data_IF_069461376739
#
_entry.id   IF_069461376739
#
_cell.length_a   1.000
_cell.length_b   1.000
_cell.length_c   1.000
_cell.angle_alpha   90.00
_cell.angle_beta   90.00
_cell.angle_gamma   90.00
#
_symmetry.space_group_name_H-M   'P 1'
#
loop_
_entity.id
_entity.type
_entity.pdbx_description
1 polymer ?
#
# COMPACT_ATOMS: atom_id res chain seq x y z
N UNK A 1 -17.96 -79.20 -44.18
CA UNK A 1 -18.31 -78.39 -43.30
C UNK A 1 -18.14 -76.69 -43.46
N UNK A 2 -19.15 -75.83 -43.17
CA UNK A 2 -19.56 -74.85 -43.47
C UNK A 2 -18.60 -73.91 -42.88
N UNK A 3 -17.73 -72.49 -43.41
CA UNK A 3 -17.65 -71.05 -42.99
C UNK A 3 -18.28 -70.52 -43.11
N UNK A 4 -18.52 -69.87 -41.47
CA UNK A 4 -19.53 -68.81 -41.54
C UNK A 4 -18.88 -67.80 -40.98
N UNK A 5 -18.70 -66.36 -41.35
CA UNK A 5 -18.44 -65.19 -41.60
C UNK A 5 -19.05 -64.34 -40.40
N UNK A 6 -19.03 -63.97 -39.24
CA UNK A 6 -19.79 -62.79 -38.52
C UNK A 6 -19.47 -61.59 -38.43
N UNK A 7 -19.97 -60.59 -38.99
CA UNK A 7 -20.60 -59.12 -38.74
C UNK A 7 -20.11 -58.66 -37.75
N UNK A 8 -19.49 -57.01 -37.65
CA UNK A 8 -19.54 -56.18 -36.53
C UNK A 8 -20.69 -56.03 -35.30
N UNK A 9 -20.87 -55.56 -34.72
CA UNK A 9 -22.28 -55.23 -33.71
C UNK A 9 -21.14 -54.57 -32.74
N UNK A 10 -21.33 -52.83 -33.10
CA UNK A 10 -21.26 -52.27 -32.23
C UNK A 10 -22.38 -51.94 -31.45
N UNK A 11 -22.03 -52.02 -30.23
CA UNK A 11 -22.95 -51.90 -28.88
C UNK A 11 -21.75 -50.52 -27.80
N UNK A 12 -22.28 -49.31 -28.06
CA UNK A 12 -21.40 -48.81 -27.11
C UNK A 12 -22.40 -48.44 -26.01
N UNK A 13 -21.91 -48.58 -24.72
CA UNK A 13 -22.32 -48.85 -23.20
C UNK A 13 -22.58 -47.25 -23.18
N UNK A 14 -23.95 -47.07 -23.04
CA UNK A 14 -24.59 -45.62 -22.14
C UNK A 14 -24.07 -45.08 -20.64
N UNK A 15 -22.88 -45.89 -20.21
CA UNK A 15 -22.55 -45.51 -18.72
C UNK A 15 -21.24 -44.27 -18.81
N UNK A 16 -21.15 -43.83 -19.99
CA UNK A 16 -19.96 -42.16 -20.28
C UNK A 16 -21.37 -40.82 -19.84
N UNK A 17 -22.51 -41.03 -20.04
CA UNK A 17 -23.28 -39.86 -19.94
C UNK A 17 -23.48 -39.30 -18.62
N UNK A 18 -23.61 -39.81 -18.00
CA UNK A 18 -23.58 -39.23 -16.32
C UNK A 18 -22.21 -39.09 -16.05
N UNK A 19 -21.07 -39.58 -16.30
CA UNK A 19 -19.73 -39.03 -16.23
C UNK A 19 -19.42 -37.69 -16.91
N UNK A 20 -20.17 -37.26 -17.86
CA UNK A 20 -19.59 -36.47 -18.49
C UNK A 20 -20.59 -35.01 -17.88
N UNK A 21 -22.13 -35.40 -17.54
CA UNK A 21 -22.86 -34.45 -17.02
C UNK A 21 -22.13 -33.90 -15.77
N UNK A 22 -21.82 -35.22 -14.73
CA UNK A 22 -21.01 -34.58 -13.62
C UNK A 22 -19.63 -34.00 -13.46
N UNK A 23 -18.62 -33.76 -14.57
CA UNK A 23 -17.70 -33.39 -15.01
C UNK A 23 -18.23 -31.95 -15.57
N UNK A 24 -19.54 -32.04 -16.09
CA UNK A 24 -19.60 -30.29 -16.44
C UNK A 24 -20.56 -29.62 -15.96
N UNK A 25 -20.90 -30.25 -14.28
CA UNK A 25 -21.35 -29.54 -13.28
C UNK A 25 -20.73 -29.07 -12.61
N UNK A 26 -19.04 -29.79 -12.36
CA UNK A 26 -17.93 -29.25 -11.54
C UNK A 26 -17.05 -28.40 -12.23
N UNK A 27 -17.64 -28.58 -13.59
CA UNK A 27 -16.35 -27.68 -14.27
C UNK A 27 -17.55 -25.75 -14.04
N UNK A 28 -18.90 -26.38 -14.36
CA UNK A 28 -20.04 -24.79 -14.19
C UNK A 28 -19.52 -24.06 -12.57
N UNK A 29 -19.69 -24.89 -11.73
CA UNK A 29 -18.81 -24.77 -10.38
C UNK A 29 -17.40 -23.83 -10.07
N UNK A 30 -16.53 -24.55 -10.99
CA UNK A 30 -15.44 -23.95 -10.88
C UNK A 30 -15.27 -22.51 -11.60
N UNK A 31 -16.07 -22.32 -12.62
CA UNK A 31 -16.02 -20.93 -13.31
C UNK A 31 -17.08 -20.02 -12.72
N UNK A 32 -17.80 -20.49 -11.64
CA UNK A 32 -18.76 -19.51 -11.04
C UNK A 32 -17.89 -19.04 -9.41
N UNK A 33 -16.55 -19.27 -9.48
CA UNK A 33 -15.55 -18.66 -8.66
C UNK A 33 -15.56 -17.31 -8.81
N UNK A 34 -16.79 -16.57 -10.09
CA UNK A 34 -16.86 -15.30 -9.83
C UNK A 34 -17.75 -14.29 -9.21
N UNK A 35 -17.24 -13.31 -8.16
CA UNK A 35 -17.55 -12.11 -7.33
C UNK A 35 -17.96 -12.97 -6.16
N UNK A 36 -17.00 -12.64 -5.43
CA UNK A 36 -17.02 -12.98 -3.47
C UNK A 36 -17.60 -11.65 -3.11
N UNK A 37 -18.21 -10.69 -4.05
CA UNK A 37 -18.53 -9.28 -3.49
C UNK A 37 -20.02 -8.77 -3.72
N UNK A 38 -20.80 -9.17 -4.53
CA UNK A 38 -21.78 -8.52 -4.93
C UNK A 38 -23.21 -8.72 -4.03
N UNK A 39 -23.01 -9.72 -2.74
CA UNK A 39 -24.17 -9.26 -1.52
C UNK A 39 -23.73 -7.90 -0.85
N UNK A 40 -22.64 -7.43 -1.09
CA UNK A 40 -22.10 -6.52 -0.07
C UNK A 40 -21.32 -5.18 -1.28
N UNK A 41 -21.39 -5.26 -2.39
CA UNK A 41 -20.29 -4.46 -2.92
C UNK A 41 -21.03 -2.87 -3.02
N UNK A 42 -22.15 -2.67 -2.96
CA UNK A 42 -22.80 -1.86 -3.29
C UNK A 42 -23.45 -1.10 -1.16
N UNK A 43 -23.45 -1.97 -0.70
CA UNK A 43 -23.46 -1.69 0.73
C UNK A 43 -22.96 -1.40 1.56
N UNK A 44 -22.94 0.07 2.29
CA UNK A 44 -22.05 0.65 3.60
C UNK A 44 -22.33 0.01 4.32
N UNK A 45 -21.33 -1.20 5.03
CA UNK A 45 -21.65 -1.87 6.04
C UNK A 45 -20.56 -1.25 7.51
N UNK A 46 -20.13 0.02 6.50
CA UNK A 46 -19.33 0.90 7.73
C UNK A 46 -18.60 -0.02 8.80
N UNK A 47 -18.36 0.05 9.77
CA UNK A 47 -17.27 0.22 10.67
C UNK A 47 -17.67 -0.89 11.92
N UNK A 48 -16.58 -1.93 12.00
CA UNK A 48 -16.65 -2.89 13.16
C UNK A 48 -16.79 -2.19 14.28
N UNK A 49 -15.80 -1.06 14.60
CA UNK A 49 -16.28 -0.32 15.66
C UNK A 49 -15.78 0.99 15.46
N UNK A 50 -17.26 2.14 16.05
CA UNK A 50 -16.86 3.53 15.84
C UNK A 50 -16.36 3.67 17.14
N UNK A 51 -15.33 4.60 17.23
CA UNK A 51 -14.58 4.65 18.49
C UNK A 51 -14.73 6.55 18.85
N UNK A 52 -14.65 7.00 19.94
CA UNK A 52 -14.39 8.35 20.14
C UNK A 52 -13.52 8.81 21.58
N UNK A 53 -12.08 8.59 21.01
CA UNK A 53 -10.73 8.64 21.72
C UNK A 53 -10.60 9.80 21.92
N UNK A 54 -10.44 9.90 23.80
CA UNK A 54 -10.28 10.88 24.39
C UNK A 54 -8.82 11.50 24.44
N UNK A 55 -8.17 10.95 23.65
CA UNK A 55 -6.27 11.00 24.44
C UNK A 55 -5.83 9.71 25.01
N UNK A 56 -4.82 9.75 24.98
CA UNK A 56 -3.60 8.95 26.01
C UNK A 56 -3.55 9.17 27.31
N UNK A 57 -3.49 7.82 28.46
CA UNK A 57 -3.60 8.55 29.52
C UNK A 57 -2.36 7.81 30.19
N UNK A 58 -1.21 7.08 29.66
CA UNK A 58 -0.56 6.59 29.54
C UNK A 58 0.61 6.65 28.81
N UNK A 59 1.88 6.94 28.70
CA UNK A 59 2.75 6.60 27.64
C UNK A 59 3.14 5.29 27.48
N UNK A 60 3.80 4.58 26.27
CA UNK A 60 3.79 3.29 26.25
C UNK A 60 5.37 3.55 25.67
N UNK A 61 6.38 2.64 26.22
CA UNK A 61 7.30 2.27 25.66
C UNK A 61 7.40 0.96 24.58
N UNK A 62 7.99 0.91 23.20
CA UNK A 62 8.09 -0.35 23.10
C UNK A 62 9.69 -0.19 22.45
N UNK A 63 10.53 -1.39 22.45
CA UNK A 63 12.09 -1.69 22.57
C UNK A 63 12.30 -0.52 23.12
N UNK A 64 13.25 0.58 22.27
CA UNK A 64 14.55 1.73 22.87
C UNK A 64 13.85 2.62 22.94
N UNK A 65 12.61 2.98 22.43
CA UNK A 65 11.69 4.14 22.34
C UNK A 65 10.35 4.34 22.86
N UNK A 66 10.63 5.74 23.71
CA UNK A 66 9.59 5.92 24.61
C UNK A 66 8.63 7.09 24.26
N UNK A 67 6.97 6.39 23.54
CA UNK A 67 6.24 7.30 23.22
C UNK A 67 5.19 8.32 24.13
N UNK A 68 5.24 9.28 24.21
CA UNK A 68 4.35 10.27 25.38
C UNK A 68 2.91 10.54 25.22
N UNK A 69 2.46 10.57 26.53
CA UNK A 69 0.98 10.69 25.99
C UNK A 69 0.69 11.78 24.98
N UNK A 70 1.24 12.60 25.05
CA UNK A 70 1.11 13.86 23.45
C UNK A 70 1.13 13.23 22.17
N UNK A 71 2.30 12.73 21.69
CA UNK A 71 2.18 11.06 21.18
C UNK A 71 0.75 10.41 20.31
N UNK A 72 1.06 9.77 21.48
CA UNK A 72 0.10 8.87 21.72
C UNK A 72 -1.71 9.57 21.42
N UNK A 73 -1.88 10.45 21.94
CA UNK A 73 -3.14 11.14 21.45
C UNK A 73 -3.27 11.96 20.52
N UNK A 74 -2.51 11.78 19.83
CA UNK A 74 -2.67 11.92 18.29
C UNK A 74 -2.53 11.00 17.35
N UNK A 75 -2.51 9.60 17.70
CA UNK A 75 -3.35 8.47 16.94
C UNK A 75 -4.21 8.81 17.16
N UNK A 76 -5.13 8.72 18.44
CA UNK A 76 -6.31 9.10 18.63
C UNK A 76 -7.33 9.36 17.94
N UNK A 77 -6.58 11.01 17.85
CA UNK A 77 -7.39 12.04 16.58
C UNK A 77 -7.00 11.60 15.59
N UNK A 78 -5.61 11.02 15.08
CA UNK A 78 -6.19 10.36 13.41
C UNK A 78 -7.20 9.27 13.48
N UNK A 79 -7.14 8.49 14.10
CA UNK A 79 -8.50 7.26 14.42
C UNK A 79 -9.73 7.98 13.73
N UNK A 80 -10.03 9.08 15.26
CA UNK A 80 -11.26 10.10 14.97
C UNK A 80 -11.03 10.51 13.41
N UNK A 81 -10.52 11.21 13.07
CA UNK A 81 -10.79 11.78 11.78
C UNK A 81 -10.90 11.29 10.33
N UNK A 82 -10.37 10.05 10.80
CA UNK A 82 -10.55 8.69 9.61
C UNK A 82 -12.12 8.67 9.57
N UNK A 83 -12.61 8.09 10.90
CA UNK A 83 -14.09 7.51 10.46
C UNK A 83 -14.93 8.80 10.62
N UNK A 84 -14.36 10.40 10.78
CA UNK A 84 -15.22 11.24 10.73
C UNK A 84 -15.24 11.45 9.15
N UNK A 85 -14.13 11.06 8.24
CA UNK A 85 -14.00 11.55 7.26
C UNK A 85 -14.74 10.28 6.00
N UNK A 86 -14.32 9.14 6.51
CA UNK A 86 -14.76 7.76 5.49
C UNK A 86 -15.78 6.61 6.07
N UNK A 87 -17.30 6.95 5.54
CA UNK A 87 -17.63 5.33 5.72
C UNK A 87 -17.73 4.54 5.06
N UNK A 88 -17.52 3.34 5.61
CA UNK A 88 -16.94 1.99 4.62
C UNK A 88 -18.19 1.41 3.44
N UNK A 89 -17.81 1.34 2.60
CA UNK A 89 -19.20 1.25 1.49
C UNK A 89 -18.41 -0.09 0.66
N UNK A 90 -18.74 -1.53 0.26
CA UNK A 90 -18.44 -2.58 -0.29
C UNK A 90 -17.58 -3.51 0.28
N UNK A 91 -17.43 -2.85 1.88
CA UNK A 91 -15.81 -3.37 2.95
C UNK A 91 -16.52 -3.29 4.45
N UNK A 92 -15.46 -4.08 4.91
CA UNK A 92 -16.09 -3.73 6.49
C UNK A 92 -14.54 -3.01 7.22
N UNK A 93 -15.27 -1.59 7.75
CA UNK A 93 -14.02 -1.02 8.34
C UNK A 93 -13.13 -1.64 9.52
N UNK A 94 -11.99 -1.14 10.30
CA UNK A 94 -11.70 -1.13 10.64
C UNK A 94 -10.27 -0.34 11.23
N UNK A 95 -10.53 -0.07 12.29
CA UNK A 95 -9.04 1.00 12.80
C UNK A 95 -8.19 0.57 13.81
N UNK A 96 -6.95 0.55 13.06
CA UNK A 96 -5.60 0.01 13.73
C UNK A 96 -5.04 1.11 14.32
N UNK A 97 -4.63 1.82 15.28
CA UNK A 97 -3.71 2.06 16.20
C UNK A 97 -2.17 1.77 15.54
N UNK A 98 -1.21 2.01 15.58
CA UNK A 98 0.06 1.76 16.31
C UNK A 98 1.18 2.85 16.29
N UNK A 99 2.01 2.55 17.17
CA UNK A 99 3.46 3.08 16.95
C UNK A 99 4.63 2.42 16.19
N UNK A 100 5.66 2.67 15.39
CA UNK A 100 6.38 2.06 14.69
C UNK A 100 7.70 1.90 14.64
N UNK A 101 8.74 1.04 14.21
CA UNK A 101 8.24 -0.27 14.23
C UNK A 101 8.93 -1.17 15.56
N UNK A 102 7.72 -2.50 15.67
CA UNK A 102 8.45 -3.23 16.89
C UNK A 102 9.17 -4.10 16.55
N UNK A 103 10.16 -4.76 17.26
CA UNK A 103 10.62 -5.73 16.78
C UNK A 103 10.25 -6.89 16.71
N UNK A 104 9.93 -7.52 15.64
CA UNK A 104 9.13 -9.17 15.64
C UNK A 104 10.32 -10.12 14.29
N UNK A 105 9.69 -11.13 14.28
CA UNK A 105 10.69 -12.35 13.88
C UNK A 105 10.64 -11.94 12.56
N UNK A 106 10.08 -10.96 11.65
CA UNK A 106 10.16 -10.26 10.29
C UNK A 106 11.01 -8.99 9.92
N UNK A 107 11.31 -8.14 11.36
CA UNK A 107 11.41 -6.79 11.55
C UNK A 107 12.25 -6.43 12.47
N UNK A 108 13.50 -7.48 12.76
CA UNK A 108 13.91 -7.37 14.28
C UNK A 108 14.77 -6.26 14.74
N UNK A 109 15.67 -5.67 13.42
CA UNK A 109 16.51 -4.22 13.72
C UNK A 109 16.58 -3.50 13.06
N UNK A 110 15.19 -3.53 11.90
CA UNK A 110 15.22 -2.11 10.96
C UNK A 110 14.50 -1.12 11.11
N UNK A 111 14.39 -0.79 12.30
CA UNK A 111 13.34 0.10 13.43
C UNK A 111 14.11 1.20 14.05
N UNK A 112 15.45 0.35 14.62
CA UNK A 112 16.32 1.50 15.25
C UNK A 112 16.49 2.62 14.83
N UNK A 113 16.92 2.86 13.85
CA UNK A 113 16.84 3.58 12.51
C UNK A 113 15.95 4.65 12.32
N UNK A 114 14.97 4.18 12.41
CA UNK A 114 13.74 4.38 11.55
C UNK A 114 13.30 5.72 12.83
N UNK A 115 12.24 6.91 12.42
CA UNK A 115 11.80 7.72 13.30
C UNK A 115 11.01 7.59 14.29
N UNK A 116 10.19 8.11 15.41
CA UNK A 116 10.05 7.85 16.54
C UNK A 116 8.47 8.36 15.92
N UNK A 117 7.87 6.93 14.98
CA UNK A 117 6.61 7.67 13.82
C UNK A 117 5.29 6.61 15.04
N UNK A 118 4.08 6.77 14.49
CA UNK A 118 3.09 6.58 14.95
C UNK A 118 1.65 7.21 14.39
N UNK A 119 1.12 6.16 14.48
CA UNK A 119 -0.28 6.48 12.88
C UNK A 119 -1.40 5.52 13.37
N UNK A 120 -2.89 5.84 12.54
CA UNK A 120 -3.49 5.05 12.38
C UNK A 120 -3.65 4.55 11.21
N UNK A 121 -3.88 3.18 10.73
CA UNK A 121 -4.85 2.42 9.73
C UNK A 121 -6.00 2.52 9.59
N UNK A 122 -6.83 2.87 8.94
CA UNK A 122 -8.21 2.36 8.15
C UNK A 122 -8.10 1.25 7.54
N UNK A 123 -8.55 0.03 7.77
CA UNK A 123 -8.41 -1.43 7.15
C UNK A 123 -9.79 -1.72 6.58
N UNK A 124 -9.88 -0.97 5.12
CA UNK A 124 -11.44 -2.00 4.50
C UNK A 124 -11.44 -3.27 3.70
N UNK A 125 -12.01 -4.23 4.74
CA UNK A 125 -11.49 -5.46 4.78
C UNK A 125 -12.80 -5.97 3.33
N UNK A 126 -11.97 -6.58 2.04
CA UNK A 126 -12.99 -6.71 1.44
C UNK A 126 -13.56 -8.10 1.17
N UNK A 127 -12.75 -8.94 1.77
CA UNK A 127 -13.60 -10.27 1.63
C UNK A 127 -13.42 -10.81 3.40
N UNK A 128 -15.05 -10.74 3.08
CA UNK A 128 -16.35 -11.33 4.34
C UNK A 128 -17.25 -12.57 4.11
N UNK A 129 -17.26 -12.93 5.58
CA UNK A 129 -17.87 -13.46 5.57
C UNK A 129 -19.25 -13.38 6.68
N UNK A 130 -20.53 -14.01 6.29
CA UNK A 130 -21.33 -14.00 7.74
C UNK A 130 -21.08 -15.04 8.57
N UNK A 131 -20.95 -14.29 9.78
CA UNK A 131 -21.08 -15.79 11.05
C UNK A 131 -22.54 -15.01 11.81
N UNK A 132 -23.03 -15.87 12.32
CA UNK A 132 -24.56 -15.03 13.01
C UNK A 132 -25.23 -14.01 12.77
N UNK A 133 -25.27 -13.70 11.33
CA UNK A 133 -25.75 -12.79 10.62
C UNK A 133 -25.52 -11.39 10.27
N UNK A 134 -23.84 -11.70 10.92
CA UNK A 134 -23.26 -10.15 10.92
C UNK A 134 -21.63 -10.42 9.76
N UNK A 135 -21.56 -9.43 9.20
CA UNK A 135 -20.28 -9.75 8.27
C UNK A 135 -19.20 -9.54 9.17
N UNK A 136 -18.25 -10.72 8.97
CA UNK A 136 -16.51 -10.43 10.09
C UNK A 136 -15.44 -10.59 8.79
N UNK A 137 -14.61 -10.04 8.66
CA UNK A 137 -13.12 -10.68 8.14
C UNK A 137 -12.97 -12.12 7.92
N UNK A 138 -13.12 -12.57 6.52
CA UNK A 138 -12.09 -13.56 6.47
C UNK A 138 -11.12 -14.03 6.47
N UNK A 139 -10.15 -12.91 5.69
CA UNK A 139 -9.16 -13.10 5.52
C UNK A 139 -8.47 -11.46 5.92
N UNK A 140 -6.98 -11.57 6.25
CA UNK A 140 -6.80 -9.73 6.34
C UNK A 140 -6.26 -8.68 5.12
N UNK A 141 -6.56 -9.19 4.09
CA UNK A 141 -6.32 -8.25 2.95
C UNK A 141 -7.75 -7.64 2.74
N UNK A 142 -7.32 -6.20 2.62
CA UNK A 142 -7.79 -5.00 2.82
C UNK A 142 -7.29 -3.43 2.07
N UNK A 143 -8.31 -3.07 1.94
CA UNK A 143 -8.09 -1.85 1.62
C UNK A 143 -7.00 -0.63 2.71
N UNK A 144 -6.18 -0.25 2.64
CA UNK A 144 -5.40 0.55 3.60
C UNK A 144 -5.61 2.45 3.57
N UNK A 145 -5.76 2.62 4.30
CA UNK A 145 -5.85 4.07 4.49
C UNK A 145 -4.67 4.37 5.82
N UNK A 146 -3.82 5.26 5.94
CA UNK A 146 -3.00 5.58 6.89
C UNK A 146 -2.84 6.93 6.74
N UNK A 147 -2.45 7.72 8.37
CA UNK A 147 -1.95 8.08 8.63
C UNK A 147 -1.09 8.30 9.83
N UNK A 148 0.03 9.12 9.68
CA UNK A 148 0.92 9.11 10.62
C UNK A 148 2.12 10.16 10.73
N UNK A 149 2.21 9.98 11.81
CA UNK A 149 3.55 11.28 12.02
C UNK A 149 4.94 10.31 12.24
N UNK A 150 5.64 11.31 11.77
CA UNK A 150 6.97 11.23 11.51
C UNK A 150 7.51 9.68 10.38
N UNK A 151 6.56 8.87 9.70
CA UNK A 151 6.42 7.94 9.55
C UNK A 151 6.87 7.82 8.01
N UNK A 152 8.06 7.10 7.45
CA UNK A 152 8.84 6.98 6.49
C UNK A 152 7.85 5.95 5.25
N UNK A 153 7.97 5.99 4.19
CA UNK A 153 7.23 4.83 3.38
C UNK A 153 7.85 3.62 3.32
N UNK A 154 7.02 2.98 4.49
CA UNK A 154 7.85 1.24 5.22
C UNK A 154 8.12 0.52 4.32
N UNK A 155 6.90 0.59 2.89
CA UNK A 155 7.47 -0.70 2.25
C UNK A 155 8.77 -0.67 1.27
N UNK A 156 9.01 0.78 1.45
CA UNK A 156 10.08 0.86 0.61
C UNK A 156 11.45 1.11 1.02
N UNK A 157 11.82 0.13 2.65
CA UNK A 157 13.45 0.35 2.81
C UNK A 157 14.10 -0.96 2.05
N UNK A 158 15.39 0.03 2.20
CA UNK A 158 16.91 -1.02 1.51
C UNK A 158 17.14 -2.02 3.11
N UNK A 159 16.61 -3.32 3.42
CA UNK A 159 16.63 -3.90 4.39
C UNK A 159 17.97 -4.45 4.63
N UNK A 160 19.04 -4.34 3.70
CA UNK A 160 19.96 -5.46 3.57
C UNK A 160 21.04 -4.09 3.44
N UNK A 161 20.76 -2.71 3.60
CA UNK A 161 21.89 -1.33 4.05
C UNK A 161 21.48 -0.46 4.74
N UNK A 162 20.39 -1.07 5.51
CA UNK A 162 20.44 -0.17 6.64
C UNK A 162 20.80 -0.75 8.25
N UNK A 163 20.96 0.21 8.95
CA UNK A 163 21.95 -0.42 10.20
C UNK A 163 21.23 0.12 11.67
N UNK A 164 21.42 0.47 13.03
CA UNK A 164 20.68 0.73 13.54
C UNK A 164 21.26 2.70 13.30
N UNK A 165 21.71 3.11 12.54
CA UNK A 165 21.77 4.15 12.42
C UNK A 165 21.51 4.80 11.38
N UNK A 166 21.02 4.00 10.38
CA UNK A 166 20.87 4.44 8.48
C UNK A 166 19.43 4.04 8.50
N UNK A 167 18.48 4.70 8.05
CA UNK A 167 17.62 4.29 7.46
C UNK A 167 17.31 4.92 6.00
N UNK A 168 17.57 3.69 5.09
CA UNK A 168 17.55 4.23 3.47
C UNK A 168 16.36 3.82 3.03
N UNK A 169 15.28 4.76 2.69
CA UNK A 169 13.81 3.89 1.66
C UNK A 169 14.16 4.71 0.33
N UNK A 170 13.51 4.48 -0.39
CA UNK A 170 12.99 4.60 -1.97
C UNK A 170 11.72 5.15 -2.16
N UNK A 171 11.37 6.22 -2.74
CA UNK A 171 9.98 6.66 -2.82
C UNK A 171 10.09 6.55 -4.77
N UNK A 172 9.08 5.39 -5.17
CA UNK A 172 9.00 5.03 -6.92
C UNK A 172 8.61 5.67 -7.11
N UNK A 173 8.73 6.28 -8.58
CA UNK A 173 8.79 7.06 -9.13
C UNK A 173 8.22 7.08 -11.07
N UNK A 174 7.49 7.44 -11.80
CA UNK A 174 7.06 6.89 -12.80
C UNK A 174 8.84 7.49 -13.72
N UNK A 175 9.27 6.56 -14.63
CA UNK A 175 9.97 7.30 -15.27
C UNK A 175 9.62 8.17 -16.83
N UNK A 176 9.73 9.49 -16.37
CA UNK A 176 9.10 10.21 -17.85
C UNK A 176 9.33 10.32 -18.68
N UNK A 177 10.33 9.64 -18.93
CA UNK A 177 10.95 9.66 -20.48
C UNK A 177 10.22 8.21 -20.75
N UNK A 178 10.15 7.20 -20.10
CA UNK A 178 9.61 6.00 -20.76
C UNK A 178 7.90 6.38 -20.61
N UNK A 179 7.14 7.38 -20.10
CA UNK A 179 6.10 7.14 -20.09
C UNK A 179 5.79 8.12 -21.36
N UNK A 180 6.60 9.30 -21.69
CA UNK A 180 6.32 9.96 -23.61
C UNK A 180 6.75 9.05 -24.52
N UNK A 181 7.93 7.94 -24.61
CA UNK A 181 7.88 7.03 -25.14
C UNK A 181 6.31 6.44 -25.91
N UNK A 182 5.58 6.07 -24.46
CA UNK A 182 4.37 5.35 -24.85
C UNK A 182 3.21 5.84 -23.60
N UNK A 183 2.21 6.51 -24.28
CA UNK A 183 1.27 7.12 -23.88
C UNK A 183 0.34 6.26 -23.09
N UNK A 184 0.41 5.08 -24.24
CA UNK A 184 -0.55 3.78 -24.18
C UNK A 184 -0.34 2.82 -22.99
N UNK A 185 1.26 2.86 -22.79
CA UNK A 185 1.72 2.18 -21.80
C UNK A 185 0.43 2.02 -20.28
N UNK A 186 0.61 0.88 -19.74
CA UNK A 186 -0.24 0.66 -18.07
C UNK A 186 0.47 1.56 -17.42
N UNK A 187 1.96 1.98 -17.42
CA UNK A 187 2.24 2.53 -16.37
C UNK A 187 1.91 4.28 -16.72
N UNK A 188 1.72 4.73 -17.99
CA UNK A 188 0.71 5.97 -18.12
C UNK A 188 -0.91 6.22 -17.85
N UNK A 189 -1.18 5.15 -17.94
CA UNK A 189 -2.62 5.00 -17.63
C UNK A 189 -2.96 4.69 -15.72
N UNK A 190 -2.28 4.20 -15.44
CA UNK A 190 -1.94 3.88 -14.19
C UNK A 190 -1.93 5.37 -13.29
N UNK A 191 -0.68 5.86 -14.03
CA UNK A 191 -0.60 7.47 -13.22
C UNK A 191 -1.34 8.16 -13.52
N UNK A 192 -1.89 8.51 -14.64
CA UNK A 192 -3.05 9.17 -14.68
C UNK A 192 -4.28 9.05 -14.25
N UNK A 193 -4.35 8.08 -14.15
CA UNK A 193 -6.32 7.29 -13.07
C UNK A 193 -5.66 7.70 -11.63
N UNK A 194 -4.14 8.19 -11.02
CA UNK A 194 -4.15 8.40 -9.65
C UNK A 194 -3.52 9.52 -9.14
N UNK A 195 -3.48 10.47 -10.39
CA UNK A 195 -2.77 11.62 -10.07
C UNK A 195 -3.67 13.02 -9.68
N UNK A 196 -3.28 12.94 -8.45
CA UNK A 196 -3.86 14.26 -7.83
C UNK A 196 -2.69 15.56 -7.72
N UNK A 197 -1.78 15.57 -8.32
CA UNK A 197 -0.44 16.78 -8.54
C UNK A 197 -1.50 18.22 -9.41
N UNK A 198 -3.02 17.97 -10.10
CA UNK A 198 -3.67 19.21 -9.78
C UNK A 198 -5.36 19.50 -9.03
N UNK A 199 -5.20 18.78 -8.18
CA UNK A 199 -6.36 18.55 -7.21
C UNK A 199 -6.00 20.00 -6.59
N UNK A 200 -7.09 20.96 -6.55
CA UNK A 200 -7.24 21.95 -5.88
C UNK A 200 -7.04 21.93 -4.13
N UNK A 201 -7.12 21.04 -3.31
CA UNK A 201 -6.85 20.79 -2.27
C UNK A 201 -5.45 20.48 -1.80
N UNK A 202 -5.07 19.87 -2.66
CA UNK A 202 -3.52 19.01 -2.64
C UNK A 202 -2.14 19.45 -3.10
N UNK A 203 -2.68 20.31 -4.34
CA UNK A 203 -1.42 20.87 -4.89
C UNK A 203 -0.42 21.77 -4.52
N UNK A 204 -0.68 22.05 -2.86
CA UNK A 204 0.26 23.08 -2.34
C UNK A 204 1.04 22.27 -1.19
N UNK A 205 0.67 20.83 -1.16
CA UNK A 205 1.18 19.80 -0.20
C UNK A 205 2.49 19.05 -1.03
N UNK A 206 3.12 18.63 -0.77
CA UNK A 206 4.23 17.34 -1.27
C UNK A 206 3.78 16.43 -1.44
N UNK A 207 3.48 15.99 -2.77
CA UNK A 207 2.64 15.07 -3.31
C UNK A 207 3.10 13.82 -4.19
N UNK A 208 3.41 12.75 -4.11
CA UNK A 208 3.55 11.77 -4.58
C UNK A 208 2.28 10.57 -5.17
N UNK A 209 2.64 10.42 -6.16
CA UNK A 209 1.89 9.09 -7.04
C UNK A 209 2.84 7.91 -7.20
N UNK A 210 3.34 7.25 -6.52
CA UNK A 210 3.85 6.03 -6.28
C UNK A 210 3.40 5.05 -7.31
N UNK A 211 4.28 4.65 -8.29
CA UNK A 211 4.76 3.59 -8.81
C UNK A 211 4.71 2.30 -7.93
N UNK A 212 3.43 2.05 -8.28
CA UNK A 212 3.09 0.57 -7.56
C UNK A 212 3.78 -0.98 -7.75
N UNK A 213 4.23 -1.05 -6.33
CA UNK A 213 5.04 -3.06 -6.45
C UNK A 213 4.39 -3.87 -7.26
N UNK A 214 3.14 -4.11 -7.57
CA UNK A 214 2.14 -4.61 -8.16
C UNK A 214 0.69 -3.85 -8.75
N UNK A 215 0.99 -3.76 -10.31
CA UNK A 215 0.57 -2.82 -11.11
C UNK A 215 -0.63 -2.43 -10.81
N UNK A 216 -1.68 -2.90 -10.28
CA UNK A 216 -2.90 -2.60 -9.98
C UNK A 216 -3.51 -1.94 -8.65
N UNK A 217 -2.22 -1.81 -8.01
CA UNK A 217 -2.34 -0.98 -6.81
C UNK A 217 -1.60 0.22 -6.09
N UNK A 218 -2.52 1.07 -7.10
CA UNK A 218 -2.46 2.47 -7.21
C UNK A 218 -1.68 2.98 -5.61
N UNK A 219 -0.51 3.86 -5.31
CA UNK A 219 -0.09 4.39 -3.87
C UNK A 219 -0.18 6.14 -4.22
N UNK A 220 -1.16 6.67 -3.49
CA UNK A 220 -1.20 7.90 -3.51
C UNK A 220 -0.69 7.99 -1.99
N UNK A 221 0.42 9.28 -1.83
CA UNK A 221 1.21 9.41 -0.83
C UNK A 221 1.28 11.31 -0.85
N UNK A 222 0.83 11.55 0.67
CA UNK A 222 0.79 13.44 0.58
C UNK A 222 2.02 13.12 2.10
N UNK A 223 2.47 14.44 2.13
CA UNK A 223 3.43 14.74 3.05
C UNK A 223 3.37 16.08 3.60
N UNK A 224 2.72 16.19 4.81
CA UNK A 224 2.17 17.85 5.40
C UNK A 224 3.07 17.64 6.68
N UNK A 225 4.15 18.96 6.16
CA UNK A 225 5.44 19.01 6.87
C UNK A 225 5.12 20.81 7.17
N UNK A 226 5.80 21.34 8.05
CA UNK A 226 5.77 22.89 8.44
C UNK A 226 6.31 23.30 7.09
N UNK A 227 5.75 24.43 6.44
CA UNK A 227 6.08 25.27 4.85
C UNK A 227 6.44 24.37 3.95
N UNK A 228 6.12 22.96 3.97
CA UNK A 228 6.22 21.98 3.24
C UNK A 228 7.55 21.87 2.49
N UNK A 229 8.57 21.84 3.96
CA UNK A 229 10.18 21.62 3.59
C UNK A 229 10.04 19.85 3.52
N UNK A 230 10.77 19.24 2.69
CA UNK A 230 10.34 18.03 2.64
C UNK A 230 11.45 17.04 3.29
N UNK A 231 10.71 16.16 3.76
CA UNK A 231 11.92 15.62 5.38
C UNK A 231 12.75 14.68 4.64
N UNK A 232 12.58 14.68 3.73
CA UNK A 232 14.14 13.07 2.95
C UNK A 232 15.24 14.06 2.62
N UNK A 233 16.23 13.60 2.65
CA UNK A 233 17.76 13.90 2.00
C UNK A 233 17.77 13.12 1.06
N UNK A 234 18.16 13.14 -0.44
CA UNK A 234 18.71 12.55 -1.25
C UNK A 234 20.18 11.97 -0.86
N UNK A 235 20.07 10.46 -1.36
CA UNK A 235 21.39 9.68 -1.30
C UNK A 235 22.27 10.05 -2.39
N UNK A 236 23.54 10.09 -2.34
CA UNK A 236 24.44 10.04 -3.44
C UNK A 236 24.74 8.70 -3.77
N UNK A 237 25.48 8.71 -4.88
CA UNK A 237 26.10 6.78 -4.99
C UNK A 237 27.16 7.05 -4.28
N UNK A 238 28.04 7.77 -3.99
CA UNK A 238 29.21 7.67 -3.10
C UNK A 238 28.55 7.59 -1.35
N UNK A 239 27.30 8.34 -0.95
CA UNK A 239 26.92 8.00 0.16
C UNK A 239 26.38 6.63 0.48
N UNK A 240 25.28 6.10 -1.21
CA UNK A 240 24.95 5.00 -0.88
C UNK A 240 26.22 3.18 -0.64
N UNK A 241 27.44 3.51 -1.39
CA UNK A 241 28.51 2.76 -1.14
C UNK A 241 28.98 2.22 0.10
N UNK A 242 29.13 3.78 0.74
CA UNK A 242 29.82 3.93 1.91
C UNK A 242 28.30 3.62 3.08
N UNK A 243 27.07 3.70 3.01
CA UNK A 243 26.24 2.66 3.84
C UNK A 243 26.80 1.32 3.90
N UNK A 244 26.06 1.02 2.33
CA UNK A 244 26.54 -0.58 2.49
C UNK A 244 28.02 -1.12 3.36
N UNK A 245 29.10 -0.45 2.67
CA UNK A 245 29.65 -1.21 3.55
C UNK A 245 29.75 -0.90 5.32
N UNK A 246 29.40 0.36 5.62
CA UNK A 246 29.13 0.57 6.95
C UNK A 246 27.97 -0.82 8.12
N UNK A 247 27.63 -1.43 6.91
CA UNK A 247 26.06 -2.56 7.19
C UNK A 247 26.87 -3.98 7.19
N UNK A 248 27.88 -4.05 6.35
CA UNK A 248 28.38 -5.15 6.57
C UNK A 248 28.54 -5.89 7.71
N UNK A 249 29.55 -5.63 8.55
CA UNK A 249 29.89 -6.03 10.15
C UNK A 249 28.81 -6.45 10.36
N UNK A 250 27.98 -5.97 10.77
CA UNK A 250 26.22 -5.90 11.35
C UNK A 250 25.52 -7.14 10.46
N UNK A 251 25.20 -6.98 9.27
CA UNK A 251 24.71 -8.28 8.36
C UNK A 251 25.90 -9.85 8.29
N UNK A 252 27.09 -9.23 8.58
CA UNK A 252 27.92 -10.63 8.86
C UNK A 252 27.97 -11.42 10.04
N UNK A 253 27.84 -10.39 10.92
CA UNK A 253 27.59 -11.34 12.03
C UNK A 253 26.41 -11.63 12.48
N UNK A 254 24.75 -11.16 12.11
CA UNK A 254 23.90 -11.35 11.79
C UNK A 254 23.85 -13.18 10.59
N UNK A 255 23.81 -13.13 9.52
CA UNK A 255 24.02 -14.52 9.07
C UNK A 255 24.90 -15.35 9.50
N UNK A 256 26.18 -14.89 10.46
CA UNK A 256 26.56 -15.69 11.26
C UNK A 256 26.04 -16.40 12.24
N UNK A 257 25.29 -15.59 12.99
CA UNK A 257 24.52 -16.31 13.83
C UNK A 257 23.40 -17.03 13.37
N UNK A 258 22.70 -17.11 12.18
CA UNK A 258 21.55 -17.50 11.86
C UNK A 258 22.47 -18.82 11.45
N UNK A 259 23.44 -19.30 10.76
CA UNK A 259 24.15 -20.32 10.08
C UNK A 259 24.57 -21.13 11.34
N UNK A 260 25.44 -20.62 12.34
CA UNK A 260 25.42 -21.09 13.84
C UNK A 260 24.22 -21.66 14.15
N UNK A 261 23.13 -21.04 14.81
CA UNK A 261 21.88 -21.56 15.01
C UNK A 261 21.55 -22.67 13.98
N UNK A 262 21.70 -22.26 12.67
CA UNK A 262 21.15 -23.59 11.39
C UNK A 262 22.01 -24.56 11.55
N UNK A 263 23.12 -24.51 11.57
CA UNK A 263 23.96 -26.01 11.80
C UNK A 263 24.96 -26.19 12.62
N UNK A 264 24.24 -26.16 13.89
CA UNK A 264 24.90 -26.46 15.08
C UNK A 264 25.21 -27.56 15.46
N UNK A 265 23.98 -28.92 14.88
CA UNK A 265 24.26 -30.19 15.00
C UNK A 265 25.70 -30.66 14.32
N UNK A 266 25.75 -30.09 13.26
CA UNK A 266 26.71 -30.73 12.79
C UNK A 266 27.97 -29.98 12.11
N UNK A 267 29.63 -30.18 12.90
CA UNK A 267 30.68 -29.51 12.70
C UNK A 267 30.80 -29.05 11.23
N UNK A 268 30.64 -30.22 10.42
CA UNK A 268 30.79 -30.31 9.27
C UNK A 268 30.17 -28.97 8.26
N UNK A 269 29.10 -29.24 8.61
CA UNK A 269 27.88 -28.42 7.50
C UNK A 269 28.24 -26.86 8.48
N UNK A 270 28.38 -26.85 9.51
CA UNK A 270 28.82 -25.75 10.28
C UNK A 270 29.85 -25.01 9.79
N UNK A 271 30.89 -25.69 9.34
CA UNK A 271 32.16 -25.09 8.46
C UNK A 271 32.11 -25.07 7.30
N UNK A 272 31.35 -25.45 6.72
CA UNK A 272 30.87 -25.63 5.48
C UNK A 272 30.19 -24.13 5.25
N UNK A 273 29.04 -23.74 5.82
CA UNK A 273 28.37 -22.61 6.29
C UNK A 273 29.08 -21.36 6.23
N UNK A 274 30.29 -21.38 7.13
CA UNK A 274 30.72 -20.21 7.45
C UNK A 274 32.03 -19.74 6.61
N UNK A 275 32.41 -20.96 5.74
CA UNK A 275 33.59 -20.83 4.38
C UNK A 275 32.45 -20.28 3.83
N UNK A 276 31.17 -21.05 3.31
CA UNK A 276 30.67 -20.00 2.39
C UNK A 276 29.92 -18.52 2.49
N UNK A 277 29.63 -18.05 3.85
CA UNK A 277 29.37 -16.97 4.17
C UNK A 277 30.68 -16.16 4.39
N UNK A 278 31.74 -16.52 4.68
CA UNK A 278 33.38 -15.69 4.41
C UNK A 278 33.47 -15.17 2.99
N UNK A 279 33.03 -15.96 1.75
CA UNK A 279 33.14 -16.22 0.58
C UNK A 279 32.58 -15.05 0.23
N UNK A 280 31.23 -15.23 0.31
CA UNK A 280 29.76 -14.06 0.09
C UNK A 280 30.43 -12.95 0.18
N UNK A 281 30.98 -12.58 1.57
CA UNK A 281 31.10 -11.18 1.95
C UNK A 281 32.45 -10.51 1.42
N UNK A 282 33.53 -11.67 1.06
CA UNK A 282 34.95 -11.37 0.04
C UNK A 282 34.42 -10.79 -0.97
N UNK A 283 33.44 -11.72 -1.54
CA UNK A 283 33.27 -11.24 -3.04
C UNK A 283 31.80 -10.08 -2.78
N UNK A 284 31.21 -9.83 -2.31
CA UNK A 284 30.96 -8.52 -2.10
C UNK A 284 31.35 -7.34 -2.02
N UNK A 285 32.56 -7.24 -1.24
CA UNK A 285 33.14 -5.97 -0.78
C UNK A 285 33.92 -6.18 -2.07
N UNK A 286 34.51 -7.22 -2.61
CA UNK A 286 35.36 -6.75 -3.94
C UNK A 286 34.42 -6.33 -5.05
N UNK A 287 33.54 -6.32 -5.20
CA UNK A 287 32.32 -5.65 -5.85
C UNK A 287 32.11 -4.41 -5.72
N UNK A 288 32.00 -3.83 -4.33
CA UNK A 288 32.01 -2.15 -4.11
C UNK A 288 32.89 -1.79 -4.06
N UNK A 289 34.45 -2.38 -4.58
CA UNK A 289 35.81 -1.33 -4.56
C UNK A 289 35.67 -1.13 -6.08
N UNK A 290 34.99 -1.87 -7.08
CA UNK A 290 34.93 -2.14 -8.39
C UNK A 290 34.15 -0.49 -8.42
N UNK A 291 32.44 -0.95 -7.78
CA UNK A 291 31.75 0.02 -7.75
C UNK A 291 31.81 1.62 -7.51
N UNK A 292 32.90 1.49 -6.68
CA UNK A 292 33.54 2.39 -6.06
C UNK A 292 34.06 3.21 -7.22
N UNK A 293 34.85 2.34 -7.97
CA UNK A 293 36.14 3.37 -9.51
C UNK A 293 35.06 3.68 -10.44
N UNK A 294 34.29 2.73 -10.75
CA UNK A 294 33.11 2.98 -11.66
C UNK A 294 32.63 4.10 -11.73
N UNK A 295 32.11 4.41 -10.26
CA UNK A 295 30.97 5.65 -10.18
C UNK A 295 32.36 7.04 -9.63
N UNK A 296 33.74 7.04 -9.34
CA UNK A 296 34.09 7.75 -9.00
C UNK A 296 34.39 9.13 -9.29
N UNK A 297 33.73 9.43 -10.56
CA UNK A 297 33.82 10.89 -11.63
C UNK A 297 32.62 11.27 -11.23
N UNK A 298 31.64 10.59 -10.45
CA UNK A 298 29.93 10.89 -10.60
C UNK A 298 29.48 10.65 -9.19
N UNK A 299 30.18 10.05 -7.93
CA UNK A 299 29.71 10.16 -6.42
C UNK A 299 29.12 11.10 -5.93
N UNK A 300 28.87 12.13 -6.43
CA UNK A 300 27.90 12.87 -6.44
C UNK A 300 26.96 12.59 -6.76
N UNK A 301 26.29 12.30 -7.86
CA UNK A 301 24.62 12.18 -8.66
C UNK A 301 24.28 11.49 -7.25
N UNK A 302 22.83 11.66 -7.44
CA UNK A 302 21.53 10.82 -6.42
C UNK A 302 21.79 9.29 -6.82
N UNK A 303 21.64 8.50 -6.06
CA UNK A 303 21.59 7.66 -6.20
C UNK A 303 20.23 6.72 -6.17
N UNK A 304 20.08 5.75 -6.88
CA UNK A 304 18.98 4.97 -7.71
C UNK A 304 18.95 3.59 -7.24
N UNK A 305 17.79 2.59 -6.65
CA UNK A 305 17.70 1.59 -6.28
C UNK A 305 17.24 0.37 -7.55
N UNK A 306 17.53 -0.92 -8.15
CA UNK A 306 16.34 -1.13 -9.03
C UNK A 306 15.37 -1.53 -7.98
N UNK A 307 14.31 -2.25 -9.22
CA UNK A 307 13.13 -2.50 -8.64
C UNK A 307 13.34 -4.05 -7.70
N UNK A 308 12.57 -3.86 -5.89
CA UNK A 308 12.41 -5.09 -5.06
C UNK A 308 13.82 -4.87 -4.40
N UNK A 309 14.91 -3.29 -4.59
CA UNK A 309 15.83 -3.38 -3.29
C UNK A 309 16.67 -4.34 -3.98
N UNK A 310 18.43 -4.40 -3.29
CA UNK A 310 19.46 -4.65 -3.70
C UNK A 310 20.33 -5.64 -2.03
N UNK A 311 20.30 -6.28 -2.27
CA UNK A 311 21.25 -7.60 -1.35
C UNK A 311 22.47 -7.57 -0.84
N UNK A 312 23.01 -8.41 0.17
CA UNK A 312 23.99 -8.50 0.35
C UNK A 312 24.90 -9.82 -1.08
N UNK A 313 23.58 -10.89 -1.36
CA UNK A 313 23.72 -11.78 -2.39
C UNK A 313 23.94 -11.22 -3.85
N UNK A 314 23.08 -10.22 -4.16
CA UNK A 314 23.35 -9.26 -5.26
C UNK A 314 25.06 -8.63 -5.49
N UNK A 315 25.29 -7.78 -4.67
CA UNK A 315 26.93 -7.62 -4.53
C UNK A 315 28.01 -8.74 -4.53
N UNK A 316 27.61 -10.64 -3.94
CA UNK A 316 28.44 -11.45 -3.83
C UNK A 316 28.45 -11.82 -5.77
N UNK A 317 27.26 -11.96 -5.95
CA UNK A 317 27.27 -12.12 -7.39
C UNK A 317 27.77 -11.20 -8.50
N UNK A 318 28.38 -10.13 -8.00
CA UNK A 318 29.27 -8.78 -8.74
C UNK A 318 28.00 -7.62 -9.45
N UNK A 319 26.42 -8.09 -8.87
CA UNK A 319 25.50 -6.84 -9.76
C UNK A 319 25.82 -5.67 -9.53
N UNK A 320 25.54 -4.87 -10.57
CA UNK A 320 25.80 -3.38 -10.03
C UNK A 320 24.12 -2.90 -9.23
N UNK A 321 24.48 -2.64 -7.94
CA UNK A 321 23.16 -1.94 -7.45
C UNK A 321 22.29 -0.57 -7.92
N UNK A 322 22.75 -0.09 -8.52
CA UNK A 322 22.36 1.04 -9.32
C UNK A 322 21.70 1.22 -10.51
N UNK A 323 22.38 0.32 -11.41
CA UNK A 323 22.63 -0.31 -13.34
C UNK A 323 21.74 -1.01 -13.04
N UNK A 324 20.96 -1.41 -14.14
CA UNK A 324 20.79 -3.19 -14.54
C UNK A 324 21.82 -3.63 -15.49
N UNK A 325 22.85 -3.80 -14.34
CA UNK A 325 24.62 -4.33 -15.32
C UNK A 325 25.23 -5.06 -14.32
N UNK A 326 26.38 -5.31 -14.26
CA UNK A 326 27.18 -5.90 -13.43
C UNK A 326 28.70 -4.69 -13.21
N UNK A 327 29.27 -4.76 -11.99
CA UNK A 327 30.14 -3.91 -11.43
C UNK A 327 31.41 -3.79 -12.59
N UNK A 328 31.50 -4.35 -13.53
CA UNK A 328 32.50 -3.86 -14.86
C UNK A 328 31.90 -3.59 -16.23
N UNK A 329 30.76 -4.05 -15.96
CA UNK A 329 29.84 -3.16 -17.34
C UNK A 329 29.05 -2.13 -16.67
N UNK A 330 28.57 -1.57 -18.04
CA UNK A 330 27.67 -0.27 -17.86
C UNK A 330 26.68 -0.94 -18.69
N UNK A 331 25.37 -0.68 -17.62
CA UNK A 331 24.15 -0.87 -17.45
C UNK A 331 23.12 0.05 -17.75
N UNK A 332 21.60 -0.37 -17.94
CA UNK A 332 20.80 1.35 -18.12
C UNK A 332 20.44 1.58 -16.86
N UNK A 333 20.67 2.86 -16.71
CA UNK A 333 20.33 3.27 -15.22
C UNK A 333 18.72 3.49 -15.05
N UNK A 334 17.19 3.00 -14.36
CA UNK A 334 16.36 2.55 -14.01
C UNK A 334 16.74 3.83 -12.85
N UNK A 335 15.79 5.19 -13.10
CA UNK A 335 15.41 6.63 -12.15
C UNK A 335 14.30 5.89 -11.72
N UNK A 336 13.07 4.99 -11.55
CA UNK A 336 12.34 5.29 -11.19
C UNK A 336 12.52 4.61 -9.45
N UNK A 337 13.33 4.49 -9.01
CA UNK A 337 13.85 4.07 -7.73
C UNK A 337 14.36 5.08 -6.67
N UNK A 338 14.50 6.27 -6.52
CA UNK A 338 15.48 7.48 -5.78
C UNK A 338 15.38 7.20 -4.65
N UNK A 339 17.11 6.70 -4.05
CA UNK A 339 17.63 6.63 -3.15
C UNK A 339 17.02 7.25 -2.07
N UNK A 340 16.77 7.85 -0.29
CA UNK A 340 16.89 8.34 0.52
C UNK A 340 16.76 7.99 1.97
N UNK A 341 17.60 9.45 2.70
CA UNK A 341 17.42 9.00 4.42
C UNK A 341 16.60 10.15 4.90
N UNK A 342 15.71 9.57 5.68
CA UNK A 342 15.45 11.07 6.92
C UNK A 342 16.67 12.24 7.16
N UNK A 343 16.25 13.44 6.98
CA UNK A 343 16.73 14.57 7.21
C UNK A 343 16.89 14.30 8.82
N UNK A 344 18.54 14.03 9.46
CA UNK A 344 18.89 13.86 10.51
C UNK A 344 18.51 15.42 11.50
N UNK A 345 18.60 16.37 10.95
CA UNK A 345 17.77 17.61 12.08
C UNK A 345 16.38 17.12 12.45
N UNK A 346 15.61 16.70 11.20
CA UNK A 346 14.17 16.03 11.88
C UNK A 346 14.32 14.64 12.52
N UNK A 347 15.18 14.01 12.08
CA UNK A 347 15.24 12.80 12.93
C UNK A 347 14.82 13.05 14.65
N UNK A 348 16.46 14.28 14.60
CA UNK A 348 16.85 14.03 16.09
C UNK A 348 15.28 14.86 16.79
N UNK A 349 14.65 15.37 16.75
CA UNK A 349 12.85 15.85 16.79
C UNK A 349 11.83 14.94 17.02
N UNK A 350 11.71 13.77 15.85
CA UNK A 350 11.00 13.43 16.33
C UNK A 350 10.57 12.57 17.64
N UNK A 351 11.38 12.39 18.26
CA UNK A 351 11.06 11.88 19.41
C UNK A 351 10.74 12.89 20.56
N UNK A 352 10.35 14.36 20.24
CA UNK A 352 9.77 15.04 20.90
C UNK A 352 8.24 15.28 20.55
N UNK A 353 7.28 15.82 21.50
CA UNK A 353 6.07 15.91 21.57
C UNK A 353 5.29 16.33 19.94
N UNK A 354 6.30 16.99 19.30
CA UNK A 354 5.58 17.71 17.78
C UNK A 354 6.05 16.85 16.96
N UNK A 355 5.15 16.51 16.04
CA UNK A 355 5.47 15.89 14.83
C UNK A 355 6.26 16.54 13.86
N UNK A 356 7.20 16.20 12.73
CA UNK A 356 7.94 16.97 12.47
C UNK A 356 7.18 16.60 10.58
N UNK A 357 6.99 15.93 10.59
CA UNK A 357 5.66 15.65 9.05
C UNK A 357 4.89 14.48 9.50
N UNK A 358 3.97 14.70 8.83
CA UNK A 358 2.09 13.92 8.86
C UNK A 358 2.59 13.38 7.25
N UNK A 359 2.35 11.95 7.02
CA UNK A 359 2.64 11.16 5.79
C UNK A 359 0.92 10.48 5.94
N UNK A 360 0.19 10.56 5.14
CA UNK A 360 -0.98 10.19 4.47
C UNK A 360 -1.29 9.34 3.12
N UNK A 361 -0.95 7.87 3.78
CA UNK A 361 -1.35 7.17 1.91
C UNK A 361 -2.54 6.36 2.23
N UNK A 362 -2.68 6.00 0.63
CA UNK A 362 -3.48 5.02 0.73
C UNK A 362 -3.77 4.28 -0.39
N UNK A 363 -3.61 2.90 -0.70
CA UNK A 363 -3.38 1.64 -1.46
C UNK A 363 -4.42 0.39 -1.03
N UNK A 364 -4.38 -0.09 -1.87
CA UNK A 364 -4.81 -1.60 -1.56
C UNK A 364 -5.90 -2.60 -2.73
N UNK A 365 -6.56 -1.42 -4.03
CA UNK A 365 -7.33 -1.86 -4.66
C UNK A 365 -6.99 -1.38 -5.72
N UNK A 366 -7.68 -1.85 -7.25
CA UNK A 366 -7.83 -0.94 -8.18
C UNK A 366 -9.04 0.14 -8.20
N UNK A 367 -8.93 0.92 -9.04
CA UNK A 367 -9.96 2.27 -9.19
C UNK A 367 -11.65 1.50 -9.95
N UNK A 368 -11.33 0.22 -10.21
CA UNK A 368 -12.60 -0.24 -10.72
C UNK A 368 -12.94 -1.31 -9.63
N UNK A 369 -12.39 -1.26 -8.55
CA UNK A 369 -13.15 -1.81 -7.10
C UNK A 369 -13.94 -0.90 -6.46
N UNK A 370 -15.11 -1.21 -5.87
CA UNK A 370 -15.96 -0.38 -5.80
C UNK A 370 -15.43 0.45 -4.49
N UNK A 371 -15.14 -0.39 -3.76
CA UNK A 371 -14.65 -0.33 -2.14
C UNK A 371 -13.72 0.46 -1.95
N UNK A 372 -12.73 0.17 -2.66
CA UNK A 372 -11.15 1.14 -3.09
C UNK A 372 -12.02 2.46 -3.84
N UNK A 373 -12.33 2.36 -4.70
CA UNK A 373 -12.55 3.63 -5.35
C UNK A 373 -13.28 4.87 -4.57
N UNK A 374 -14.65 4.07 -3.53
CA UNK A 374 -15.03 5.16 -2.57
C UNK A 374 -14.28 5.52 -1.31
N UNK A 375 -13.71 4.48 -1.19
CA UNK A 375 -12.29 5.15 -0.23
C UNK A 375 -11.25 5.81 -0.71
N UNK A 376 -10.60 6.08 -1.97
CA UNK A 376 -10.10 7.04 -2.65
C UNK A 376 -10.76 8.53 -2.76
N UNK A 377 -12.22 8.37 -3.43
CA UNK A 377 -13.08 9.23 -3.62
C UNK A 377 -13.07 10.27 -1.47
N UNK A 378 -13.44 9.40 -0.74
CA UNK A 378 -14.09 9.99 0.41
C UNK A 378 -12.76 10.44 1.10
N UNK A 379 -11.22 10.25 0.79
CA UNK A 379 -9.91 10.73 0.91
C UNK A 379 -9.53 12.00 0.31
N UNK A 380 -10.29 11.99 -0.94
CA UNK A 380 -9.33 13.48 -1.94
C UNK A 380 -10.69 13.97 -1.62
N UNK A 381 -11.96 14.19 -1.47
CA UNK A 381 -13.40 14.93 -1.41
C UNK A 381 -13.68 14.94 -0.25
N UNK A 382 -13.22 14.46 1.12
CA UNK A 382 -14.02 14.41 2.54
C UNK A 382 -13.23 14.85 3.46
N UNK A 383 -11.87 14.45 3.35
CA UNK A 383 -11.01 14.11 4.80
C UNK A 383 -10.07 15.84 4.39
N UNK A 384 -10.09 16.56 5.68
CA UNK A 384 -9.73 18.20 5.39
C UNK A 384 -8.29 18.30 5.64
N UNK A 385 -7.68 18.29 4.55
CA UNK A 385 -6.03 18.27 4.59
C UNK A 385 -5.47 19.48 5.56
N UNK A 386 -6.07 20.67 5.06
CA UNK A 386 -5.57 21.99 5.69
C UNK A 386 -5.82 21.67 7.49
N UNK A 387 -7.00 21.40 7.42
CA UNK A 387 -7.07 20.97 9.36
C UNK A 387 -6.05 20.66 9.82
N UNK A 388 -5.68 19.32 9.06
CA UNK A 388 -4.82 18.20 9.99
C UNK A 388 -2.97 19.49 9.57
N UNK A 389 -2.59 20.03 8.71
CA UNK A 389 -1.78 20.82 8.40
C UNK A 389 -2.14 21.54 9.55
N UNK A 390 -3.05 22.93 9.53
CA UNK A 390 -2.76 23.78 10.76
C UNK A 390 -2.85 23.33 12.26
N UNK A 391 -3.90 22.50 12.65
CA UNK A 391 -3.38 21.65 13.66
C UNK A 391 -1.90 21.44 14.52
N UNK A 392 -1.00 20.83 13.27
CA UNK A 392 0.17 20.55 13.51
C UNK A 392 1.07 21.48 13.31
N UNK A 393 1.04 22.12 12.39
CA UNK A 393 2.40 23.03 12.24
C UNK A 393 1.45 25.11 12.00
N UNK A 394 0.62 25.17 11.89
CA UNK A 394 -0.37 26.33 12.29
C UNK A 394 -1.00 26.45 13.14
N UNK A 395 -0.99 25.97 14.12
CA UNK A 395 -2.85 25.74 15.30
C UNK A 395 -3.16 26.87 15.79
N UNK A 396 -2.64 28.24 15.63
CA UNK A 396 -3.33 28.98 15.55
C UNK A 396 -4.65 29.46 14.48
N UNK A 397 -4.54 28.79 13.53
CA UNK A 397 -5.47 28.92 12.67
C UNK A 397 -6.64 28.18 12.72
N UNK A 398 -6.41 27.22 13.70
CA UNK A 398 -7.67 26.04 13.90
C UNK A 398 -8.05 26.02 15.65
N UNK A 399 -7.56 26.99 16.44
CA UNK A 399 -7.37 27.11 17.74
C UNK A 399 -8.62 27.08 18.35
N UNK A 400 -9.42 25.83 19.06
CA UNK A 400 -10.75 26.16 18.86
C UNK A 400 -11.58 25.55 18.26
N UNK A 401 -11.19 25.26 16.89
CA UNK A 401 -11.97 24.52 16.35
C UNK A 401 -11.84 22.99 16.28
N UNK A 402 -12.70 22.49 16.34
CA UNK A 402 -13.24 20.89 16.06
C UNK A 402 -12.82 20.16 14.93
N UNK A 403 -12.14 19.43 14.35
CA UNK A 403 -12.17 18.97 13.28
C UNK A 403 -13.46 18.52 12.84
N UNK A 404 -13.94 18.62 11.29
CA UNK A 404 -15.28 18.61 10.72
C UNK A 404 -14.48 17.78 9.16
N UNK A 405 -15.10 17.20 8.20
CA UNK A 405 -14.69 16.67 7.15
C UNK A 405 -15.28 17.57 6.45
N UNK A 406 -15.06 18.11 5.22
CA UNK A 406 -15.12 18.36 3.93
C UNK A 406 -17.07 18.69 3.59
N UNK A 407 -16.82 17.36 3.45
CA UNK A 407 -18.60 16.55 2.91
C UNK A 407 -18.68 15.56 4.56
N UNK A 408 -19.92 15.18 3.85
CA UNK A 408 -20.55 14.06 5.25
C UNK A 408 -19.87 12.83 4.49
N UNK A 409 -19.32 12.08 5.50
CA UNK A 409 -18.86 10.43 4.88
C UNK A 409 -20.24 9.90 4.58
N UNK A 410 -21.41 10.06 5.11
CA UNK A 410 -22.34 9.34 4.92
C UNK A 410 -23.10 9.98 3.45
N UNK A 411 -22.82 9.54 2.71
CA UNK A 411 -24.13 9.70 1.28
C UNK A 411 -25.53 9.41 1.99
N UNK A 412 -25.93 10.82 2.19
CA UNK A 412 -27.16 10.93 2.26
C UNK A 412 -27.50 10.68 1.14
N UNK A 413 -28.44 9.81 0.09
CA UNK A 413 -28.98 9.86 -0.95
C UNK A 413 -30.26 11.09 -0.09
N UNK A 414 -29.77 12.16 -0.67
CA UNK A 414 -30.92 12.95 -0.81
C UNK A 414 -31.77 12.42 -1.42
N UNK A 415 -32.82 11.47 -1.05
CA UNK A 415 -34.13 11.78 -2.32
C UNK A 415 -34.78 12.76 -2.50
N UNK A 416 -33.94 13.57 -3.87
CA UNK A 416 -34.42 14.28 -4.41
C UNK A 416 -35.89 14.04 -4.80
N UNK A 417 -36.77 13.94 -4.35
CA UNK A 417 -38.27 13.72 -4.78
C UNK A 417 -38.47 14.83 -5.32
N UNK A 418 -37.87 14.54 -7.10
CA UNK A 418 -38.41 14.95 -8.05
C UNK A 418 -39.77 15.17 -8.32
N UNK A 419 -40.76 16.02 -8.86
CA UNK A 419 -41.73 16.08 -8.95
C UNK A 419 -41.68 15.59 -10.32
N UNK A 420 -42.78 14.39 -10.54
CA UNK A 420 -43.25 13.59 -11.76
C UNK A 420 -43.30 14.54 -13.31
N UNK A 421 -42.72 14.11 -13.89
CA UNK A 421 -43.34 15.33 -14.82
C UNK A 421 -44.91 15.35 -15.45
N UNK A 422 -45.43 16.44 -16.07
CA UNK A 422 -46.89 16.75 -16.77
C UNK A 422 -47.44 15.49 -17.60
N UNK A 423 -46.24 14.62 -18.29
CA UNK A 423 -46.82 12.98 -18.76
C UNK A 423 -46.84 11.95 -17.91
N UNK A 424 -46.16 11.76 -17.11
CA UNK A 424 -45.86 11.03 -16.25
C UNK A 424 -47.23 11.07 -15.27
N UNK A 425 -47.62 12.18 -14.52
CA UNK A 425 -48.89 12.34 -14.27
C UNK A 425 -50.27 12.21 -14.86
N UNK A 426 -50.43 12.10 -16.06
CA UNK A 426 -50.96 12.34 -16.84
C UNK A 426 -51.78 10.78 -17.53
N UNK A 427 -50.48 9.64 -17.71
CA UNK A 427 -50.19 8.48 -18.09
C UNK A 427 -50.34 7.73 -17.01
N UNK A 428 -50.34 7.94 -16.10
CA UNK A 428 -50.90 7.40 -14.49
C UNK A 428 -52.19 7.24 -14.20
N UNK A 429 -52.82 8.66 -14.47
CA UNK A 429 -54.10 8.71 -14.67
C UNK A 429 -55.23 7.95 -15.58
N UNK A 430 -54.87 7.47 -16.66
CA UNK A 430 -54.99 7.13 -17.81
C UNK A 430 -55.09 4.87 -17.44
N UNK A 431 -56.53 4.55 -17.00
CA UNK A 431 -56.27 3.14 -16.87
C UNK A 431 -56.00 1.91 -18.03
N UNK A 432 -55.76 2.87 -19.30
CA UNK A 432 -55.23 1.87 -20.48
C UNK A 432 -53.90 1.55 -20.47
N UNK A 433 -53.33 2.19 -19.62
CA UNK A 433 -51.86 2.59 -19.71
C UNK A 433 -51.35 1.50 -18.63
N UNK A 434 -50.40 0.26 -18.81
CA UNK A 434 -50.18 -0.85 -17.89
C UNK A 434 -48.62 -0.48 -17.58
N UNK A 435 -47.79 0.07 -18.26
CA UNK A 435 -46.41 0.57 -17.99
C UNK A 435 -45.66 1.96 -18.58
N UNK A 436 -45.66 2.97 -18.08
CA UNK A 436 -45.10 4.03 -18.21
C UNK A 436 -44.15 4.81 -17.54
N UNK A 437 -42.96 4.86 -17.79
CA UNK A 437 -41.52 5.69 -17.31
C UNK A 437 -41.06 6.48 -18.41
N UNK A 438 -40.95 7.75 -18.02
CA UNK A 438 -40.38 8.93 -18.71
C UNK A 438 -38.95 9.42 -17.87
N UNK A 439 -38.42 8.68 -17.05
CA UNK A 439 -37.23 9.04 -16.22
C UNK A 439 -37.77 10.57 -15.69
N UNK A 440 -38.14 11.04 -15.49
CA UNK A 440 -38.62 12.47 -14.51
C UNK A 440 -38.30 12.11 -13.40
N UNK A 441 -38.35 10.65 -12.74
CA UNK A 441 -38.27 10.48 -11.31
C UNK A 441 -37.24 9.50 -10.94
N UNK A 442 -36.56 8.98 -11.85
CA UNK A 442 -35.42 8.18 -12.05
C UNK A 442 -34.12 8.56 -11.88
N UNK A 443 -33.27 8.72 -10.52
CA UNK A 443 -31.55 9.07 -10.26
C UNK A 443 -30.86 8.36 -11.46
N UNK A 444 -29.91 9.06 -11.87
CA UNK A 444 -29.30 8.11 -12.75
C UNK A 444 -28.25 7.06 -12.16
N UNK A 445 -28.24 6.13 -13.15
CA UNK A 445 -28.03 5.52 -12.50
C UNK A 445 -28.56 4.00 -11.70
N UNK A 446 -29.91 4.43 -11.69
CA UNK A 446 -30.97 3.61 -11.01
C UNK A 446 -31.81 2.55 -12.49
N UNK A 447 -32.43 1.84 -12.00
CA UNK A 447 -32.74 1.19 -12.22
C UNK A 447 -34.56 1.84 -12.60
N UNK A 448 -35.13 1.68 -14.11
CA UNK A 448 -36.27 2.86 -14.19
C UNK A 448 -37.72 2.12 -13.35
N UNK A 449 -38.64 2.48 -12.93
CA UNK A 449 -39.87 2.15 -11.90
C UNK A 449 -40.86 1.78 -12.84
N UNK A 450 -41.05 0.57 -13.30
CA UNK A 450 -41.77 0.01 -13.93
C UNK A 450 -41.89 -1.57 -13.78
#
# INVERSE_FOLDING_TARGET
>A
METTHRKPNNVYPTKNIWLIIITLLVFTNCLLAQKHNEAYEDVSLGWIKIYNYKGAIKPLQIDEKKYSIAQLSVIDSFANWMQASYQPKGSLGDIKKYVTPKKNLYHERYNEAVPHSYGANANSYTFLKQINGKWQPYMNFANYWTIAANEIPLTYREIDFNTSKTCLFTLPQYDEKSLADDLNSLDAKTKRLFDLSAHPLLKKYIYYNLKAYNKDFGNNLIILSKNNRFPYLPVTLGEALQFAEDAFPVKYAEQKKTAIEQNSYDASHLQMAMKNLDEKFSKAKATIIQLREKYKTRSNEQAYMKYGGYSIQDLSNGSDIFENGNAKQDGSFDKSYPLFRVDPEMQAKCSTDKPQWILIKWFGGAMTDVSFKHMHESIINNFDFDYIYNFFFDPEKVKGIAYKPLRSPATEEKLVVTEKSTDAKKMEADASVFYFEDFSTTPAGQRPNG
#
